data_IF_163525331387
#
_entry.id   IF_163525331387
#
_cell.length_a   1.000
_cell.length_b   1.000
_cell.length_c   1.000
_cell.angle_alpha   90.00
_cell.angle_beta   90.00
_cell.angle_gamma   90.00
#
_symmetry.space_group_name_H-M   'P 1'
#
loop_
_entity.id
_entity.type
_entity.pdbx_description
1 polymer ?
#
# COMPACT_ATOMS: atom_id res chain seq x y z
N UNK A 1 5.00 -25.62 -10.39
CA UNK A 1 6.61 -25.83 -9.38
C UNK A 1 6.11 -25.39 -8.12
N UNK A 2 6.33 -25.89 -7.03
CA UNK A 2 6.67 -26.33 -5.47
C UNK A 2 7.02 -25.02 -5.33
N UNK A 3 6.50 -24.26 -4.09
CA UNK A 3 7.46 -23.34 -3.21
C UNK A 3 8.66 -23.87 -2.67
N UNK A 4 9.86 -23.07 -3.19
CA UNK A 4 11.13 -24.21 -2.81
C UNK A 4 11.78 -22.50 -1.51
N UNK A 5 12.42 -22.82 -0.32
CA UNK A 5 12.30 -22.00 0.65
C UNK A 5 13.96 -22.38 0.78
N UNK A 6 14.83 -21.58 0.86
CA UNK A 6 16.42 -21.83 0.45
C UNK A 6 17.24 -20.53 1.90
N UNK A 7 17.98 -20.98 2.44
CA UNK A 7 19.09 -20.37 3.01
C UNK A 7 20.17 -19.82 2.39
N UNK A 8 20.16 -18.60 2.43
CA UNK A 8 21.41 -17.82 2.22
C UNK A 8 22.55 -17.87 2.75
N UNK A 9 23.34 -18.55 3.12
CA UNK A 9 24.84 -18.09 3.70
C UNK A 9 26.05 -17.19 3.02
N UNK A 10 25.94 -16.05 3.40
CA UNK A 10 27.34 -15.34 3.51
C UNK A 10 28.19 -15.31 4.21
N UNK A 11 29.51 -16.31 3.97
CA UNK A 11 30.64 -16.01 4.64
C UNK A 11 31.69 -15.01 4.53
N UNK A 12 31.93 -14.52 5.43
CA UNK A 12 32.94 -13.06 4.99
C UNK A 12 34.10 -13.23 5.99
N UNK A 13 35.35 -12.84 5.48
CA UNK A 13 36.45 -12.93 5.78
C UNK A 13 36.77 -11.61 6.47
N UNK A 14 37.93 -12.24 8.04
CA UNK A 14 38.23 -11.32 8.81
C UNK A 14 39.45 -11.26 8.77
N UNK A 15 40.55 -10.16 8.38
CA UNK A 15 41.82 -10.07 8.15
C UNK A 15 42.26 -9.24 9.34
N UNK A 16 43.06 -9.52 9.95
CA UNK A 16 43.60 -8.89 11.02
C UNK A 16 45.09 -8.78 10.92
N UNK A 17 46.24 -8.19 10.98
CA UNK A 17 47.38 -7.85 11.08
C UNK A 17 47.86 -8.31 12.75
N UNK A 18 48.79 -9.21 12.64
CA UNK A 18 49.43 -9.85 13.63
C UNK A 18 50.61 -9.12 14.46
N UNK A 19 51.52 -8.14 13.55
CA UNK A 19 52.36 -7.49 14.49
C UNK A 19 51.62 -5.70 14.63
N UNK A 20 50.52 -5.67 14.25
CA UNK A 20 50.00 -4.21 13.96
C UNK A 20 49.00 -4.06 15.41
N UNK A 21 48.68 -3.82 16.06
CA UNK A 21 47.48 -3.30 17.11
C UNK A 21 46.41 -2.77 16.84
N UNK A 22 45.83 -3.29 15.15
CA UNK A 22 44.85 -2.45 14.53
C UNK A 22 43.66 -3.28 14.52
N UNK A 23 42.50 -3.24 14.28
CA UNK A 23 41.39 -3.84 14.42
C UNK A 23 41.42 -4.26 13.10
N UNK A 24 40.79 -5.40 13.04
CA UNK A 24 40.30 -6.48 12.37
C UNK A 24 39.32 -6.11 11.14
N UNK A 25 39.84 -6.15 10.14
CA UNK A 25 38.90 -5.34 9.12
C UNK A 25 37.92 -6.42 8.79
N UNK A 26 36.81 -6.58 8.58
CA UNK A 26 36.08 -7.45 7.63
C UNK A 26 35.21 -7.20 6.55
N UNK A 27 35.31 -8.01 5.79
CA UNK A 27 34.48 -7.50 4.01
C UNK A 27 33.08 -7.77 4.08
N UNK A 28 32.55 -6.44 3.50
CA UNK A 28 31.15 -5.80 3.68
C UNK A 28 30.25 -7.18 3.24
N UNK A 29 29.15 -6.77 3.73
CA UNK A 29 28.44 -8.05 3.55
C UNK A 29 27.20 -7.13 2.59
N UNK A 30 26.56 -8.19 1.49
CA UNK A 30 25.58 -7.35 0.56
C UNK A 30 24.71 -6.48 1.41
N UNK A 31 24.28 -5.43 0.37
CA UNK A 31 23.20 -4.67 0.97
C UNK A 31 22.14 -5.50 1.29
N UNK A 32 21.50 -5.14 2.26
CA UNK A 32 19.93 -5.96 2.93
C UNK A 32 18.83 -4.81 2.85
N UNK A 33 17.60 -5.12 2.69
CA UNK A 33 16.70 -3.77 2.77
C UNK A 33 16.24 -3.67 4.09
N UNK A 34 16.22 -4.90 4.94
CA UNK A 34 15.98 -4.43 6.03
C UNK A 34 17.50 -5.23 7.07
N UNK A 35 18.23 -4.13 7.61
CA UNK A 35 19.52 -4.50 8.38
C UNK A 35 19.39 -5.66 9.44
N UNK A 36 20.21 -6.66 9.47
CA UNK A 36 20.15 -7.37 10.17
C UNK A 36 18.74 -8.50 10.19
N UNK A 37 18.19 -8.59 9.23
CA UNK A 37 16.87 -9.73 9.07
C UNK A 37 17.67 -10.59 8.45
N UNK A 38 17.25 -11.96 8.68
CA UNK A 38 17.17 -13.20 7.90
C UNK A 38 16.25 -13.34 6.82
N UNK A 39 15.55 -12.33 6.53
CA UNK A 39 14.43 -11.89 5.16
C UNK A 39 15.40 -11.93 3.91
N UNK A 40 15.68 -12.50 2.80
CA UNK A 40 15.86 -12.15 1.59
C UNK A 40 15.68 -11.35 0.98
N UNK A 41 15.80 -10.44 0.06
CA UNK A 41 14.77 -9.50 -0.72
C UNK A 41 13.50 -10.51 -1.80
N UNK A 42 14.06 -11.31 -2.08
CA UNK A 42 13.12 -12.64 -2.61
C UNK A 42 11.58 -13.32 -1.62
N UNK A 43 12.30 -13.16 -0.21
CA UNK A 43 11.35 -13.93 1.07
C UNK A 43 10.19 -12.28 1.40
N UNK A 44 11.03 -11.35 1.36
CA UNK A 44 10.03 -10.45 1.54
C UNK A 44 8.60 -9.69 0.34
N UNK A 45 9.51 -9.78 -0.83
CA UNK A 45 8.73 -9.84 -2.04
C UNK A 45 7.57 -10.49 -1.99
N UNK A 46 7.81 -12.24 -1.66
CA UNK A 46 6.88 -13.22 -1.40
C UNK A 46 5.90 -13.22 -0.72
N UNK A 47 6.63 -12.21 0.73
CA UNK A 47 5.62 -12.28 1.87
C UNK A 47 4.35 -10.98 1.27
N UNK A 48 5.42 -9.77 0.35
CA UNK A 48 3.93 -8.57 0.47
C UNK A 48 3.25 -9.01 -0.31
N UNK A 49 3.50 -9.97 -1.88
CA UNK A 49 2.22 -10.34 -2.86
C UNK A 49 1.84 -11.33 -2.44
N UNK A 50 1.97 -11.96 -1.29
CA UNK A 50 1.05 -13.17 -0.55
C UNK A 50 -0.10 -12.82 -0.15
N UNK A 51 0.72 -11.66 0.41
CA UNK A 51 -0.13 -10.73 1.64
C UNK A 51 -1.07 -9.81 0.85
N UNK A 52 -0.85 -8.96 -0.40
CA UNK A 52 -1.65 -7.96 -1.03
C UNK A 52 -2.20 -8.06 -2.11
N UNK A 53 -1.22 -9.20 -2.76
CA UNK A 53 -2.14 -9.34 -3.99
C UNK A 53 -2.64 -10.53 -4.14
N UNK A 54 -2.35 -11.36 -3.45
CA UNK A 54 -3.18 -12.74 -2.96
C UNK A 54 -4.26 -12.72 -1.09
N UNK A 55 -3.95 -11.62 -0.98
CA UNK A 55 -5.28 -11.17 -0.21
C UNK A 55 -4.82 -12.45 1.15
N UNK A 56 -3.83 -12.90 1.47
CA UNK A 56 -3.36 -13.85 2.03
C UNK A 56 -3.11 -13.50 3.70
N UNK A 57 -3.68 -13.61 4.85
CA UNK A 57 -3.60 -13.23 6.12
C UNK A 57 -2.41 -13.78 6.68
N UNK A 58 -1.51 -12.87 7.43
CA UNK A 58 -0.25 -13.29 7.73
C UNK A 58 -0.43 -14.58 8.62
N UNK A 59 -1.40 -14.56 9.45
CA UNK A 59 -1.61 -16.28 10.32
C UNK A 59 -1.51 -17.31 9.67
N UNK A 60 -2.22 -17.44 8.24
CA UNK A 60 -2.23 -17.93 7.33
C UNK A 60 -1.11 -18.34 6.03
N UNK A 61 -0.35 -17.33 6.03
CA UNK A 61 1.21 -17.64 5.69
C UNK A 61 1.95 -18.39 6.66
N UNK A 62 1.92 -18.08 7.67
CA UNK A 62 3.00 -18.44 9.10
C UNK A 62 2.65 -20.21 8.95
N UNK A 63 1.11 -20.31 9.06
CA UNK A 63 0.94 -21.93 8.24
C UNK A 63 1.37 -22.79 7.29
N UNK A 64 1.36 -21.82 5.70
CA UNK A 64 2.07 -22.65 5.44
C UNK A 64 3.62 -22.60 5.13
N UNK A 65 4.07 -21.70 5.63
CA UNK A 65 5.81 -21.51 6.23
C UNK A 65 6.09 -23.04 7.21
N UNK A 66 4.86 -23.18 7.48
CA UNK A 66 5.20 -24.34 9.22
C UNK A 66 4.91 -25.35 8.20
N UNK A 67 3.98 -25.34 7.55
CA UNK A 67 3.80 -27.09 6.49
C UNK A 67 4.79 -27.07 5.84
N UNK A 68 5.96 -26.22 5.36
CA UNK A 68 7.42 -26.59 4.16
C UNK A 68 8.57 -26.92 5.71
N UNK A 69 8.21 -26.53 6.77
CA UNK A 69 9.20 -26.63 7.89
C UNK A 69 9.83 -25.44 8.74
N UNK A 70 9.17 -24.67 7.74
CA UNK A 70 9.93 -23.00 8.26
C UNK A 70 8.87 -22.51 9.45
N UNK A 71 9.83 -22.09 10.71
CA UNK A 71 9.13 -21.98 11.69
C UNK A 71 8.95 -19.69 11.38
N UNK A 72 8.90 -19.49 10.93
CA UNK A 72 8.37 -17.56 11.17
C UNK A 72 7.47 -17.45 12.16
N UNK A 73 7.46 -16.41 13.38
CA UNK A 73 6.34 -16.43 13.69
C UNK A 73 5.55 -14.97 13.03
N UNK A 74 4.39 -14.96 13.21
CA UNK A 74 3.24 -13.95 12.56
C UNK A 74 3.84 -12.19 12.87
N UNK A 75 4.20 -11.95 14.13
CA UNK A 75 4.86 -11.05 14.34
C UNK A 75 6.09 -10.51 13.98
N UNK A 76 6.89 -11.08 13.22
CA UNK A 76 8.44 -11.60 12.07
C UNK A 76 8.03 -10.79 11.27
N UNK A 77 6.70 -11.27 10.95
CA UNK A 77 6.29 -11.50 9.18
C UNK A 77 6.16 -10.01 9.26
N UNK A 78 4.61 -9.24 10.12
CA UNK A 78 4.29 -8.31 10.65
C UNK A 78 5.49 -7.21 10.32
N UNK A 79 6.35 -7.16 10.82
CA UNK A 79 7.73 -5.99 11.07
C UNK A 79 7.91 -6.10 9.71
N UNK A 80 8.19 -7.26 9.16
CA UNK A 80 9.19 -7.10 7.98
C UNK A 80 7.93 -6.46 7.18
N UNK A 81 6.81 -6.33 7.13
CA UNK A 81 6.04 -6.27 6.02
C UNK A 81 5.61 -4.28 6.65
N UNK A 82 6.04 -4.07 7.77
CA UNK A 82 6.02 -2.66 8.41
C UNK A 82 7.39 -1.89 7.38
N UNK A 83 8.36 -2.69 7.97
CA UNK A 83 9.72 -2.25 8.10
C UNK A 83 9.96 -1.74 6.17
N UNK A 84 9.37 -2.87 4.77
CA UNK A 84 9.47 -2.59 3.75
C UNK A 84 8.70 -1.79 3.28
N UNK A 85 7.06 -0.73 4.27
CA UNK A 85 6.77 0.21 3.58
C UNK A 85 7.55 1.38 4.13
N UNK A 86 8.41 1.52 4.93
CA UNK A 86 9.52 2.71 5.03
C UNK A 86 10.36 2.47 3.83
N UNK A 87 10.96 1.74 3.32
CA UNK A 87 11.33 1.71 2.22
C UNK A 87 11.09 2.32 0.61
N UNK A 88 9.65 1.83 1.17
CA UNK A 88 8.67 2.25 -0.08
C UNK A 88 8.01 3.44 -0.41
N UNK A 89 8.42 4.37 0.07
CA UNK A 89 8.04 5.98 0.41
C UNK A 89 8.38 6.68 -0.34
N UNK A 90 9.79 6.03 -1.16
CA UNK A 90 10.01 7.04 -2.46
C UNK A 90 9.02 6.53 -3.84
N UNK A 91 8.82 5.77 -3.68
CA UNK A 91 8.34 4.77 -5.27
C UNK A 91 6.81 5.56 -4.63
N UNK A 92 6.14 5.02 -3.50
CA UNK A 92 4.52 6.08 -3.40
C UNK A 92 4.52 7.86 -3.66
N UNK A 93 5.46 8.54 -3.13
CA UNK A 93 6.21 9.87 -3.65
C UNK A 93 6.14 9.69 -5.62
N UNK A 94 6.64 9.10 -5.82
CA UNK A 94 6.77 9.37 -7.91
C UNK A 94 5.70 8.85 -7.91
N UNK A 95 4.83 7.69 -7.02
CA UNK A 95 3.63 7.80 -8.30
C UNK A 95 2.53 8.60 -7.47
N UNK A 96 2.76 9.19 -5.90
CA UNK A 96 1.86 10.54 -6.18
C UNK A 96 1.90 11.76 -7.31
N UNK A 97 3.34 12.00 -7.79
CA UNK A 97 3.62 12.87 -8.79
C UNK A 97 2.93 12.55 -9.92
N UNK A 98 2.98 11.18 -10.05
CA UNK A 98 2.37 10.74 -11.91
C UNK A 98 1.20 11.14 -11.58
N UNK A 99 0.23 10.38 -10.43
CA UNK A 99 -0.45 10.53 -10.64
C UNK A 99 -1.24 11.94 -10.96
N UNK A 100 -0.90 13.11 -10.39
CA UNK A 100 -0.99 14.29 -10.76
C UNK A 100 -0.75 15.12 -12.18
N UNK A 101 0.14 14.59 -12.44
CA UNK A 101 0.44 15.02 -14.10
C UNK A 101 -0.83 14.03 -14.86
N UNK A 102 -1.82 13.34 -14.55
CA UNK A 102 -2.81 12.76 -15.12
C UNK A 102 -3.97 14.08 -15.25
N UNK A 103 -4.62 14.30 -16.78
CA UNK A 103 -5.82 15.49 -16.73
C UNK A 103 -6.54 15.16 -16.08
N UNK A 104 -7.22 13.67 -15.65
CA UNK A 104 -8.42 13.33 -15.07
C UNK A 104 -7.57 12.43 -14.02
N UNK A 105 -8.51 12.26 -12.58
CA UNK A 105 -8.40 11.52 -11.67
C UNK A 105 -9.90 10.78 -10.98
N UNK A 106 -9.43 9.55 -10.69
CA UNK A 106 -11.02 8.96 -10.44
C UNK A 106 -10.85 8.70 -9.03
N UNK A 107 -11.85 9.10 -8.72
CA UNK A 107 -11.87 9.25 -6.72
C UNK A 107 -12.72 8.25 -6.23
N UNK A 108 -12.98 7.37 -5.22
CA UNK A 108 -13.70 6.66 -4.82
C UNK A 108 -13.23 6.43 -3.09
N UNK A 109 -14.37 5.99 -2.27
CA UNK A 109 -13.98 5.50 -0.83
C UNK A 109 -14.62 4.43 -0.45
N UNK A 110 -14.05 3.62 -0.14
CA UNK A 110 -14.19 2.11 0.46
C UNK A 110 -14.56 2.20 2.23
N UNK A 111 -15.83 1.88 2.57
CA UNK A 111 -15.62 2.13 4.03
C UNK A 111 -14.84 0.92 4.86
N UNK A 112 -14.94 0.68 6.00
CA UNK A 112 -13.27 -0.39 6.29
C UNK A 112 -13.97 0.06 7.92
N UNK A 113 -13.38 -1.17 8.80
CA UNK A 113 -13.35 -1.51 9.96
C UNK A 113 -12.09 -1.58 10.33
N UNK A 114 -11.30 -1.30 11.17
CA UNK A 114 -10.06 -1.25 11.65
C UNK A 114 -10.11 -1.52 13.10
N UNK A 115 -9.33 -2.71 13.70
CA UNK A 115 -9.29 -3.25 14.85
C UNK A 115 -7.66 -2.51 15.58
N UNK A 116 -8.41 -1.81 16.64
CA UNK A 116 -7.12 -1.57 17.75
C UNK A 116 -6.76 0.26 17.37
N UNK A 117 -7.83 0.55 16.19
CA UNK A 117 -7.46 2.71 16.34
C UNK A 117 -7.51 2.99 17.78
N UNK A 118 -7.19 3.81 18.08
CA UNK A 118 -6.84 4.47 19.34
C UNK A 118 -7.85 5.45 19.54
N UNK A 119 -8.25 5.33 20.69
CA UNK A 119 -9.98 6.11 20.91
C UNK A 119 -10.97 5.90 20.28
N UNK A 120 -11.15 4.69 19.18
CA UNK A 120 -12.31 3.97 18.83
C UNK A 120 -12.80 2.39 19.45
N UNK A 121 -14.26 2.71 18.50
CA UNK A 121 -14.51 1.01 18.90
C UNK A 121 -14.32 0.19 17.75
N UNK A 122 -13.30 -1.21 17.56
CA UNK A 122 -13.68 -2.11 16.74
C UNK A 122 -14.56 -1.50 15.17
N UNK A 123 -15.67 -1.76 15.93
CA UNK A 123 -17.11 -1.21 14.82
C UNK A 123 -17.00 0.11 14.31
N UNK A 124 -16.12 0.76 14.79
CA UNK A 124 -16.47 2.53 14.06
C UNK A 124 -15.73 2.14 12.47
N UNK A 125 -16.65 2.93 11.85
CA UNK A 125 -16.70 3.11 10.16
C UNK A 125 -14.95 3.84 10.40
N UNK A 126 -14.13 3.64 9.07
CA UNK A 126 -13.19 4.13 8.74
C UNK A 126 -13.61 3.91 7.22
N UNK A 127 -12.21 4.77 6.20
CA UNK A 127 -12.23 4.62 5.08
C UNK A 127 -10.90 4.70 4.35
N UNK A 128 -11.09 4.07 3.28
CA UNK A 128 -9.82 3.79 2.30
C UNK A 128 -10.36 5.13 1.09
N UNK A 129 -9.68 5.76 0.97
CA UNK A 129 -9.48 6.35 -0.36
C UNK A 129 -8.62 6.05 -1.30
N UNK A 130 -9.46 6.04 -2.73
CA UNK A 130 -8.83 5.61 -3.64
C UNK A 130 -8.56 6.46 -4.67
N UNK A 131 -6.96 6.78 -5.28
CA UNK A 131 -7.25 7.60 -5.94
C UNK A 131 -6.75 6.90 -7.46
N UNK A 132 -7.15 6.90 -8.35
CA UNK A 132 -6.55 6.10 -9.86
C UNK A 132 -6.67 6.96 -11.25
N UNK A 133 -5.79 6.95 -12.08
CA UNK A 133 -5.18 7.95 -13.12
C UNK A 133 -4.37 7.45 -13.91
N UNK A 134 -3.94 7.96 -14.63
CA UNK A 134 -2.66 7.78 -15.85
C UNK A 134 -3.85 6.46 -17.02
N UNK A 135 -2.67 6.15 -18.02
CA UNK A 135 -3.02 5.80 -19.53
C UNK A 135 -3.45 4.06 -18.63
N UNK A 136 -3.90 2.97 -19.73
CA UNK A 136 -3.73 1.67 -19.44
C UNK A 136 -2.56 1.18 -19.21
N UNK A 137 -1.75 1.22 -19.85
CA UNK A 137 0.01 0.98 -19.86
C UNK A 137 0.80 1.65 -18.62
N UNK A 138 0.11 2.28 -17.98
CA UNK A 138 0.93 2.93 -16.73
C UNK A 138 -0.27 3.69 -15.60
N UNK A 139 -1.02 2.56 -15.29
CA UNK A 139 -2.00 2.75 -14.40
C UNK A 139 -1.31 3.15 -12.98
N UNK A 140 -1.85 3.97 -12.47
CA UNK A 140 -1.45 4.73 -10.89
C UNK A 140 -2.74 4.38 -9.81
N UNK A 141 -2.43 3.52 -9.16
CA UNK A 141 -3.65 3.86 -8.20
C UNK A 141 -3.03 4.25 -6.95
N UNK A 142 -3.51 5.05 -5.69
CA UNK A 142 -3.21 5.51 -4.64
C UNK A 142 -4.17 4.89 -4.05
N UNK A 143 -3.74 4.68 -2.35
CA UNK A 143 -4.71 4.53 -1.36
C UNK A 143 -4.44 5.16 -0.20
N UNK A 144 -4.91 5.67 0.24
CA UNK A 144 -4.97 7.10 1.46
C UNK A 144 -5.65 6.44 2.43
N UNK A 145 -5.45 6.00 3.67
CA UNK A 145 -6.59 5.54 5.18
C UNK A 145 -6.97 6.93 5.56
N UNK A 146 -8.00 6.95 6.13
CA UNK A 146 -8.43 8.09 7.22
C UNK A 146 -9.82 7.66 8.34
N UNK A 147 -9.71 8.08 9.44
CA UNK A 147 -10.70 7.79 10.34
C UNK A 147 -12.02 8.48 9.88
N UNK A 148 -12.24 9.37 8.75
CA UNK A 148 -12.82 10.27 8.27
C UNK A 148 -13.53 10.16 7.00
N UNK A 149 -14.88 10.41 6.92
CA UNK A 149 -15.51 11.12 5.51
C UNK A 149 -16.02 12.13 4.97
N UNK A 150 -14.96 13.01 6.14
CA UNK A 150 -15.56 14.23 5.64
C UNK A 150 -15.01 15.31 4.39
N UNK A 151 -15.52 16.09 3.95
CA UNK A 151 -15.00 16.68 3.22
C UNK A 151 -13.97 17.33 3.22
N UNK A 152 -12.93 17.27 4.02
CA UNK A 152 -11.54 18.22 4.45
C UNK A 152 -10.62 17.16 3.85
N UNK A 153 -11.08 15.45 3.76
CA UNK A 153 -10.14 14.47 3.39
C UNK A 153 -9.82 14.64 1.77
N UNK A 154 -10.56 14.91 0.74
CA UNK A 154 -10.37 14.88 -0.44
C UNK A 154 -9.76 16.22 -0.49
N UNK A 155 -10.08 17.37 0.14
CA UNK A 155 -9.71 18.32 -0.24
C UNK A 155 -7.79 18.48 0.32
N UNK A 156 -7.33 17.55 1.59
CA UNK A 156 -5.90 17.20 1.44
C UNK A 156 -5.76 16.31 0.26
N UNK A 157 -6.05 15.70 0.03
CA UNK A 157 -5.80 14.57 -0.91
C UNK A 157 -5.37 14.94 -2.23
N UNK A 158 -6.35 16.07 -2.69
CA UNK A 158 -6.16 16.94 -3.83
C UNK A 158 -5.64 18.33 -4.10
N UNK A 159 -5.69 19.00 -2.88
CA UNK A 159 -5.10 20.38 -2.62
C UNK A 159 -4.46 20.56 -3.95
N UNK A 160 -3.38 20.66 -4.42
CA UNK A 160 -2.17 20.34 -5.63
C UNK A 160 -2.62 20.09 -6.98
N UNK A 161 -3.55 19.61 -6.56
CA UNK A 161 -4.28 18.77 -8.01
C UNK A 161 -4.60 20.01 -8.80
N UNK A 162 -4.56 20.15 -10.33
CA UNK A 162 -5.54 20.33 -11.15
C UNK A 162 -5.94 19.87 -12.78
N UNK A 163 -7.20 19.74 -12.79
CA UNK A 163 -8.11 18.80 -13.71
C UNK A 163 -9.00 18.67 -13.63
N UNK A 164 -9.75 17.09 -13.94
CA UNK A 164 -10.59 16.38 -13.93
C UNK A 164 -10.86 15.14 -12.82
N UNK A 165 -11.59 15.62 -11.93
CA UNK A 165 -11.80 14.66 -11.14
C UNK A 165 -13.05 14.04 -10.88
N UNK A 166 -12.88 12.60 -11.31
CA UNK A 166 -14.25 12.01 -11.58
C UNK A 166 -14.74 11.00 -10.05
N UNK A 167 -16.19 11.48 -9.70
CA UNK A 167 -16.40 10.46 -8.78
C UNK A 167 -17.81 10.11 -8.38
N UNK A 168 -17.85 9.51 -7.36
CA UNK A 168 -19.27 8.69 -7.28
C UNK A 168 -20.79 10.01 -7.20
N UNK A 169 -20.17 11.13 -7.40
CA UNK A 169 -20.94 12.02 -6.69
C UNK A 169 -21.31 12.49 -5.90
N UNK A 170 -20.97 11.79 -4.37
CA UNK A 170 -20.91 11.97 -3.54
C UNK A 170 -20.63 13.30 -2.65
N UNK A 171 -21.31 13.90 -1.59
CA UNK A 171 -21.48 15.41 -1.36
C UNK A 171 -19.91 16.04 -0.56
N UNK A 172 -19.07 15.20 -0.05
CA UNK A 172 -17.97 15.22 0.85
C UNK A 172 -17.35 15.92 -0.69
N UNK A 173 -17.25 15.13 -2.02
CA UNK A 173 -16.44 16.35 -2.77
C UNK A 173 -16.51 17.01 -3.54
N UNK A 174 -17.92 18.05 -3.07
CA UNK A 174 -18.63 19.65 -3.64
C UNK A 174 -17.39 20.41 -3.54
N UNK A 175 -16.78 20.42 -2.09
CA UNK A 175 -15.95 21.69 -1.77
C UNK A 175 -13.88 21.64 -3.08
N UNK A 176 -13.91 20.67 -3.94
CA UNK A 176 -13.43 20.44 -4.71
C UNK A 176 -13.96 21.42 -6.29
N UNK A 177 -15.07 21.46 -6.66
CA UNK A 177 -15.54 22.30 -7.65
C UNK A 177 -15.40 23.55 -7.42
N UNK A 178 -15.09 24.01 -6.27
CA UNK A 178 -14.89 25.14 -5.45
C UNK A 178 -13.38 25.88 -5.36
N UNK A 179 -12.53 24.77 -6.17
CA UNK A 179 -11.05 24.97 -6.23
C UNK A 179 -10.63 25.59 -7.57
N UNK A 180 -9.95 26.43 -7.51
CA UNK A 180 -9.68 26.84 -9.53
C UNK A 180 -9.13 25.35 -9.45
N UNK A 181 -9.62 25.50 -11.13
CA UNK A 181 -8.99 24.52 -11.99
C UNK A 181 -9.14 23.14 -11.59
N UNK A 182 -9.91 23.04 -10.97
CA UNK A 182 -10.28 21.95 -10.55
C UNK A 182 -11.84 21.72 -11.11
N UNK A 183 -12.26 20.87 -12.14
CA UNK A 183 -13.41 20.61 -12.83
C UNK A 183 -13.86 19.23 -12.27
N UNK A 184 -15.08 18.77 -11.56
CA UNK A 184 -15.63 17.53 -10.99
C UNK A 184 -16.48 17.12 -12.18
N UNK A 185 -15.99 15.75 -12.29
CA UNK A 185 -17.03 14.75 -13.39
C UNK A 185 -18.10 13.72 -12.52
N UNK A 186 -19.02 13.65 -13.39
CA UNK A 186 -20.05 12.24 -12.22
C UNK A 186 -19.61 10.99 -13.09
N UNK A 187 -19.44 10.01 -12.15
CA UNK A 187 -18.85 8.45 -12.98
C UNK A 187 -20.44 7.81 -13.39
N UNK A 188 -20.42 7.94 -14.78
CA UNK A 188 -21.57 7.10 -15.53
C UNK A 188 -21.96 5.83 -14.83
N UNK A 189 -21.14 4.68 -14.22
CA UNK A 189 -20.89 3.36 -13.86
C UNK A 189 -22.17 3.84 -12.76
N UNK A 190 -22.06 4.88 -11.74
CA UNK A 190 -22.56 5.52 -10.66
C UNK A 190 -24.25 5.63 -11.18
N UNK A 191 -24.05 6.44 -11.89
CA UNK A 191 -25.22 6.76 -12.46
C UNK A 191 -25.88 5.49 -13.38
N UNK A 192 -25.32 4.50 -14.21
CA UNK A 192 -26.48 3.55 -14.39
C UNK A 192 -26.38 2.41 -13.60
N UNK A 193 -25.48 2.62 -12.17
CA UNK A 193 -26.43 1.51 -10.80
C UNK A 193 -27.61 2.48 -10.38
N UNK A 194 -27.79 3.56 -10.70
CA UNK A 194 -29.37 4.70 -10.31
C UNK A 194 -30.90 4.25 -11.18
N UNK A 195 -30.25 3.97 -12.76
CA UNK A 195 -31.43 3.27 -13.22
C UNK A 195 -31.51 2.27 -13.10
N UNK A 196 -30.89 1.27 -12.80
CA UNK A 196 -30.72 -0.36 -12.38
C UNK A 196 -31.51 -0.43 -11.42
N UNK A 197 -30.90 0.06 -10.34
CA UNK A 197 -32.12 0.37 -9.14
C UNK A 197 -33.54 1.23 -9.16
N UNK A 198 -33.34 2.20 -9.88
CA UNK A 198 -34.82 2.34 -9.99
C UNK A 198 -35.64 1.56 -10.66
N UNK A 199 -35.28 0.76 -12.02
CA UNK A 199 -36.15 -0.42 -12.41
C UNK A 199 -36.44 -1.20 -12.01
N UNK A 200 -35.87 -1.82 -10.96
CA UNK A 200 -36.37 -2.74 -10.06
C UNK A 200 -37.48 -2.64 -8.98
N UNK A 201 -37.62 -1.50 -9.09
CA UNK A 201 -38.88 -0.92 -8.52
C UNK A 201 -39.88 -0.24 -9.25
N UNK A 202 -39.86 -0.52 -10.72
CA UNK A 202 -40.78 -0.29 -11.69
C UNK A 202 -42.05 -0.96 -11.65
N UNK A 203 -43.02 -0.83 -11.26
CA UNK A 203 -44.51 -1.69 -10.91
C UNK A 203 -44.71 -2.46 -12.39
#
# INVERSE_FOLDING_TARGET
MLMQIRVIKHTRKVYGCRGCETTPVTADKPAQLIEKSMASPSVLAMLLTTKYVEGLPLHRFETVLSRHGIEIPRQTLARWVIQCSEHLQPLLNLMRDRLFESPFIHCDETRVQVLKEPDRDPTSQSWMWVQASGPPDRKVVLFDYTTSRAQEVPLCLLESYRGYVMTDDYAGYNALSLQPGVERLACMAHVRRKFVEAKKVQP
#
